data_IF_107973268797
#
_entry.id   IF_107973268797
#
_cell.length_a   1.000
_cell.length_b   1.000
_cell.length_c   1.000
_cell.angle_alpha   90.00
_cell.angle_beta   90.00
_cell.angle_gamma   90.00
#
_symmetry.space_group_name_H-M   'P 1'
#
loop_
_entity.id
_entity.type
_entity.pdbx_description
1 polymer ?
#
# COMPACT_ATOMS: atom_id res chain seq x y z
N UNK A 1 17.99 38.25 -17.96
CA UNK A 1 17.61 37.89 -16.79
C UNK A 1 18.23 37.46 -15.78
N UNK A 2 17.54 39.10 -15.10
CA UNK A 2 18.61 39.64 -13.72
C UNK A 2 18.38 38.65 -12.54
N UNK A 3 19.89 38.21 -12.20
CA UNK A 3 20.34 37.48 -10.98
C UNK A 3 19.08 36.69 -10.05
N UNK A 4 18.75 35.70 -10.48
CA UNK A 4 17.27 34.71 -9.59
C UNK A 4 17.97 34.95 -8.47
N UNK A 5 19.66 34.18 -8.43
CA UNK A 5 20.27 33.52 -7.85
C UNK A 5 20.74 34.77 -6.96
N UNK A 6 21.09 34.69 -5.28
CA UNK A 6 22.11 35.36 -4.77
C UNK A 6 22.91 34.36 -3.89
N UNK A 7 24.19 34.59 -3.84
CA UNK A 7 25.27 33.96 -2.80
C UNK A 7 24.66 34.62 -1.18
N UNK A 8 24.56 34.15 -0.42
CA UNK A 8 24.06 34.33 1.29
C UNK A 8 24.52 33.24 2.45
N UNK A 9 25.65 33.07 2.89
CA UNK A 9 26.14 32.36 3.92
C UNK A 9 26.74 31.15 3.24
N UNK A 10 27.06 31.61 2.25
CA UNK A 10 27.80 30.66 1.24
C UNK A 10 27.16 29.36 0.65
N UNK A 11 25.35 29.73 1.01
CA UNK A 11 24.37 29.27 -0.31
C UNK A 11 23.95 29.75 -1.25
N UNK A 12 23.52 29.35 -2.20
CA UNK A 12 23.03 29.81 -3.40
C UNK A 12 21.74 29.88 -3.06
N UNK A 13 20.73 30.80 -3.01
CA UNK A 13 19.55 31.01 -2.44
C UNK A 13 18.73 32.28 -3.10
N UNK A 14 17.40 32.38 -3.33
CA UNK A 14 16.47 33.32 -3.46
C UNK A 14 15.99 33.85 -2.68
N UNK A 15 15.54 35.20 -3.00
CA UNK A 15 14.34 36.06 -2.55
C UNK A 15 13.16 36.14 -3.20
N UNK A 16 12.22 36.15 -1.77
CA UNK A 16 10.74 36.22 -2.42
C UNK A 16 10.60 37.85 -3.49
N UNK A 17 11.22 38.86 -2.96
CA UNK A 17 11.02 40.01 -4.16
C UNK A 17 11.46 39.54 -5.37
N UNK A 18 12.67 38.84 -5.71
CA UNK A 18 13.69 38.53 -6.95
C UNK A 18 12.82 37.44 -7.43
N UNK A 19 11.65 36.71 -6.95
CA UNK A 19 10.71 35.76 -7.24
C UNK A 19 9.70 36.12 -7.92
N UNK A 20 9.17 37.51 -7.29
CA UNK A 20 7.80 38.68 -7.32
C UNK A 20 8.37 38.95 -8.77
N UNK A 21 9.47 39.84 -8.71
CA UNK A 21 10.08 40.68 -10.34
C UNK A 21 9.93 39.48 -10.90
N UNK A 22 10.86 38.27 -11.05
CA UNK A 22 10.68 37.53 -12.24
C UNK A 22 9.97 37.05 -12.60
N UNK A 23 8.57 36.60 -12.21
CA UNK A 23 7.73 36.05 -12.61
C UNK A 23 6.48 37.41 -12.90
N UNK A 24 6.65 38.60 -12.61
CA UNK A 24 6.22 39.48 -12.83
C UNK A 24 4.90 39.41 -11.93
N UNK A 25 4.63 38.96 -10.40
CA UNK A 25 3.83 38.79 -9.53
C UNK A 25 3.99 39.55 -8.59
N UNK A 26 2.82 40.03 -7.62
CA UNK A 26 3.34 41.57 -6.64
C UNK A 26 3.64 40.32 -5.17
N UNK A 27 5.01 40.69 -4.52
CA UNK A 27 5.15 41.03 -3.62
C UNK A 27 4.44 39.77 -2.60
N UNK A 28 3.44 40.94 -2.15
CA UNK A 28 2.27 40.25 -1.16
C UNK A 28 2.06 38.94 -1.34
N UNK A 29 1.80 38.74 -2.79
CA UNK A 29 1.15 36.99 -3.16
C UNK A 29 2.04 36.23 -3.46
N UNK A 30 3.35 35.93 -3.44
CA UNK A 30 4.33 35.73 -3.32
C UNK A 30 4.97 35.09 -1.67
N UNK A 31 4.60 36.13 -0.88
CA UNK A 31 4.44 36.10 0.76
C UNK A 31 3.43 35.18 1.34
N UNK A 32 2.44 35.52 0.70
CA UNK A 32 1.06 34.66 0.83
C UNK A 32 1.24 33.39 0.28
N UNK A 33 1.67 33.15 -0.67
CA UNK A 33 2.04 31.88 -1.41
C UNK A 33 2.93 30.67 -0.27
N UNK A 34 4.40 31.79 0.26
CA UNK A 34 4.85 30.52 0.99
C UNK A 34 4.35 30.42 2.42
N UNK A 35 3.48 31.62 3.05
CA UNK A 35 3.05 30.95 4.45
C UNK A 35 1.96 30.37 4.53
N UNK A 36 1.34 30.23 3.04
CA UNK A 36 0.46 29.10 2.72
C UNK A 36 0.89 27.77 2.98
N UNK A 37 1.57 27.17 2.41
CA UNK A 37 2.28 26.46 2.17
C UNK A 37 3.52 25.98 3.37
N UNK A 38 4.00 26.98 4.54
CA UNK A 38 4.64 26.74 5.29
C UNK A 38 3.35 26.50 6.83
N UNK A 39 2.23 27.22 7.02
CA UNK A 39 1.29 27.25 7.45
C UNK A 39 -0.01 25.52 7.17
N UNK A 40 0.09 24.64 6.08
CA UNK A 40 -0.66 23.89 5.95
C UNK A 40 0.02 22.58 5.96
N UNK A 41 1.43 22.27 6.73
CA UNK A 41 1.78 21.40 6.04
C UNK A 41 2.38 19.94 7.95
N UNK A 42 1.45 19.22 6.92
CA UNK A 42 2.27 17.43 7.55
C UNK A 42 3.96 17.25 7.48
N UNK A 43 4.55 18.23 7.61
CA UNK A 43 5.80 17.59 7.37
C UNK A 43 6.78 19.44 7.48
N UNK A 44 6.30 20.52 8.49
CA UNK A 44 7.08 21.35 9.23
C UNK A 44 8.72 21.61 9.52
N UNK A 45 9.32 19.84 9.38
CA UNK A 45 10.75 19.96 9.40
C UNK A 45 11.30 19.95 7.97
N UNK A 46 10.56 19.58 6.79
CA UNK A 46 11.22 19.78 5.31
C UNK A 46 11.14 21.25 4.82
N UNK A 47 10.28 22.17 5.63
CA UNK A 47 9.82 23.47 5.10
C UNK A 47 10.81 24.40 5.99
N UNK A 48 11.33 23.91 7.42
CA UNK A 48 11.64 24.94 7.53
C UNK A 48 13.50 25.24 7.12
N UNK A 49 14.09 24.11 6.48
CA UNK A 49 15.27 24.25 5.87
C UNK A 49 15.37 24.73 4.50
N UNK A 50 14.03 25.08 3.93
CA UNK A 50 13.54 25.72 2.32
C UNK A 50 13.50 26.95 2.57
N UNK A 51 12.61 27.56 3.89
CA UNK A 51 12.28 28.96 3.85
C UNK A 51 13.05 29.39 4.71
N UNK A 52 13.70 30.95 4.92
CA UNK A 52 14.45 31.94 5.87
C UNK A 52 14.18 33.64 6.19
N UNK A 53 13.37 33.73 6.86
CA UNK A 53 12.73 35.06 7.07
C UNK A 53 13.98 36.15 7.06
N UNK A 54 13.38 37.14 6.53
CA UNK A 54 14.49 38.55 6.44
C UNK A 54 13.64 39.34 6.41
N UNK A 55 14.40 41.04 6.11
CA UNK A 55 13.73 41.69 6.12
C UNK A 55 14.43 42.67 5.00
N UNK A 56 13.99 43.78 4.18
CA UNK A 56 13.78 44.89 3.17
C UNK A 56 13.88 45.88 3.39
N UNK A 57 14.36 47.39 3.18
CA UNK A 57 13.81 48.60 3.34
C UNK A 57 13.75 48.88 2.30
N UNK A 58 12.13 49.34 2.22
CA UNK A 58 11.31 49.42 1.17
C UNK A 58 11.70 51.20 0.84
N UNK A 59 11.11 52.06 -0.67
CA UNK A 59 11.59 53.19 -0.58
C UNK A 59 11.05 54.22 0.10
N UNK A 60 9.66 53.30 1.13
CA UNK A 60 9.54 54.55 2.05
C UNK A 60 10.11 54.61 3.27
N UNK A 61 11.37 54.03 3.54
CA UNK A 61 12.30 53.79 4.70
C UNK A 61 11.51 52.53 5.97
N UNK A 62 10.47 52.33 5.48
CA UNK A 62 10.31 51.02 6.08
C UNK A 62 11.09 49.87 6.10
N UNK A 63 10.80 48.78 7.10
CA UNK A 63 11.52 47.66 6.99
C UNK A 63 9.86 46.31 6.88
N UNK A 64 10.45 45.40 5.58
CA UNK A 64 8.67 44.85 5.51
C UNK A 64 9.70 43.61 5.29
N UNK A 65 8.93 42.47 5.64
CA UNK A 65 9.35 41.30 5.77
C UNK A 65 9.28 40.71 4.33
N UNK A 66 10.53 39.35 4.04
CA UNK A 66 10.92 38.69 3.03
C UNK A 66 11.21 37.45 3.40
N UNK A 67 11.22 36.85 2.52
CA UNK A 67 11.83 35.29 2.36
C UNK A 67 12.97 35.01 1.49
N UNK A 68 14.06 34.55 1.86
CA UNK A 68 15.32 33.60 1.39
C UNK A 68 15.07 32.47 1.41
N UNK A 69 15.18 31.54 -0.19
CA UNK A 69 14.76 30.44 -0.07
C UNK A 69 15.83 29.65 -1.19
N UNK A 70 16.04 28.48 -0.84
CA UNK A 70 17.20 27.47 -1.74
C UNK A 70 16.55 26.86 -2.73
N UNK A 71 17.08 26.19 -3.45
CA UNK A 71 16.40 25.75 -4.57
C UNK A 71 15.61 24.67 -4.01
N UNK A 72 15.60 24.34 -3.77
CA UNK A 72 14.12 23.48 -3.34
C UNK A 72 12.92 24.32 -3.02
N UNK A 73 12.98 25.03 -1.59
CA UNK A 73 11.98 25.91 -1.55
C UNK A 73 11.48 26.89 -2.80
N UNK A 74 12.27 27.28 -3.64
CA UNK A 74 11.77 28.17 -4.54
C UNK A 74 11.34 26.81 -5.84
N UNK A 75 11.76 25.83 -6.01
CA UNK A 75 10.80 25.25 -6.89
C UNK A 75 9.54 25.06 -6.48
N UNK A 76 9.29 24.61 -5.44
CA UNK A 76 8.06 24.33 -4.89
C UNK A 76 7.06 25.51 -5.01
N UNK A 77 7.32 26.99 -4.59
CA UNK A 77 7.00 28.01 -4.46
C UNK A 77 6.66 28.25 -5.99
N UNK A 78 7.16 27.96 -7.22
CA UNK A 78 7.23 28.48 -8.42
C UNK A 78 6.18 27.36 -9.05
N UNK A 79 5.96 26.17 -8.71
CA UNK A 79 5.56 24.87 -9.54
C UNK A 79 3.49 25.44 -9.41
N UNK A 80 3.73 26.13 -8.21
CA UNK A 80 2.15 26.36 -8.11
C UNK A 80 1.87 27.91 -8.74
N UNK A 81 2.79 28.62 -9.25
CA UNK A 81 2.44 29.67 -10.24
C UNK A 81 1.97 29.33 -11.58
N UNK A 82 1.33 30.42 -11.87
CA UNK A 82 0.41 30.27 -13.31
C UNK A 82 0.63 31.26 -14.09
N UNK A 83 0.77 31.42 -15.65
CA UNK A 83 1.02 32.31 -16.33
C UNK A 83 2.07 31.82 -17.32
N UNK A 84 2.38 32.70 -18.61
CA UNK A 84 3.17 32.24 -19.54
C UNK A 84 4.94 32.50 -19.09
N UNK A 85 4.81 32.69 -18.03
CA UNK A 85 6.95 32.80 -17.25
C UNK A 85 6.80 31.86 -17.04
N UNK A 86 5.74 31.61 -16.09
CA UNK A 86 5.97 30.13 -14.81
C UNK A 86 6.11 29.26 -15.94
N UNK A 87 4.86 29.19 -16.44
CA UNK A 87 4.83 27.86 -17.94
C UNK A 87 6.60 27.92 -18.58
N UNK A 88 7.12 29.37 -19.14
CA UNK A 88 8.08 28.71 -19.75
C UNK A 88 9.33 28.44 -18.40
N UNK A 89 9.52 28.77 -17.36
CA UNK A 89 10.28 28.13 -16.53
C UNK A 89 9.74 26.70 -16.07
N UNK A 90 9.04 26.17 -15.83
CA UNK A 90 7.97 24.55 -15.75
C UNK A 90 9.13 23.82 -16.53
N UNK A 91 8.86 24.57 -18.14
CA UNK A 91 9.39 23.57 -19.46
C UNK A 91 10.41 23.55 -19.40
N UNK A 92 11.72 24.60 -19.11
CA UNK A 92 13.07 24.63 -18.65
C UNK A 92 13.12 23.24 -17.89
N UNK A 93 12.40 23.63 -16.35
CA UNK A 93 13.27 22.58 -15.33
C UNK A 93 12.51 21.22 -16.19
N UNK A 94 11.45 20.55 -16.77
CA UNK A 94 11.60 19.49 -17.15
C UNK A 94 12.59 19.21 -18.22
N UNK A 95 13.07 19.94 -18.91
CA UNK A 95 13.72 19.53 -19.73
C UNK A 95 15.52 19.46 -19.31
N UNK A 96 15.35 20.36 -18.20
CA UNK A 96 17.09 19.82 -17.33
C UNK A 96 16.58 18.64 -16.78
N UNK A 97 15.54 18.21 -16.28
CA UNK A 97 15.66 16.85 -15.71
C UNK A 97 15.61 15.63 -16.67
N UNK A 98 14.79 16.14 -17.69
CA UNK A 98 15.06 15.31 -18.28
C UNK A 98 16.21 14.47 -19.02
N UNK A 99 17.16 15.61 -19.15
CA UNK A 99 18.46 15.81 -19.61
C UNK A 99 19.30 14.79 -18.94
N UNK A 100 19.19 15.17 -17.58
CA UNK A 100 19.67 14.78 -16.25
C UNK A 100 19.01 12.99 -16.48
N UNK A 101 17.90 12.27 -15.96
CA UNK A 101 17.85 11.53 -16.18
C UNK A 101 18.62 10.55 -17.36
N UNK A 102 17.90 11.04 -18.88
CA UNK A 102 19.45 10.82 -19.62
C UNK A 102 20.26 10.40 -19.42
N UNK A 103 21.55 11.14 -18.98
CA UNK A 103 22.91 10.89 -18.46
C UNK A 103 23.53 9.94 -17.58
N UNK A 104 22.12 9.59 -16.20
CA UNK A 104 22.05 9.00 -15.18
C UNK A 104 21.85 7.61 -15.68
N UNK A 105 20.50 7.39 -16.37
CA UNK A 105 21.50 6.17 -17.28
C UNK A 105 22.49 5.90 -18.29
N UNK A 106 23.20 5.34 -17.17
CA UNK A 106 24.30 4.25 -17.22
C UNK A 106 24.45 3.67 -18.71
N UNK A 107 24.71 4.18 -19.98
CA UNK A 107 24.97 3.02 -21.16
C UNK A 107 26.01 2.32 -20.97
N UNK A 108 25.31 1.10 -20.34
CA UNK A 108 26.04 -0.29 -20.06
C UNK A 108 26.89 -1.20 -20.93
N UNK A 109 26.14 -0.53 -22.55
CA UNK A 109 26.70 -0.95 -23.42
C UNK A 109 28.59 -0.55 -23.84
N UNK A 110 28.85 1.15 -23.32
CA UNK A 110 30.29 1.22 -23.09
C UNK A 110 31.17 0.63 -22.01
N UNK A 111 30.40 0.39 -21.04
CA UNK A 111 31.58 -0.64 -20.52
C UNK A 111 32.38 -1.70 -20.91
N UNK A 112 33.58 -2.15 -20.42
CA UNK A 112 34.77 -3.51 -20.91
C UNK A 112 33.55 -5.07 -20.52
N UNK A 113 33.96 -5.42 -21.49
CA UNK A 113 33.41 -6.96 -21.67
C UNK A 113 33.24 -7.40 -20.21
N UNK A 114 34.36 -7.26 -19.15
CA UNK A 114 34.38 -7.98 -18.20
C UNK A 114 33.33 -6.77 -17.03
N UNK A 115 33.34 -5.74 -17.18
CA UNK A 115 32.58 -5.26 -16.24
C UNK A 115 31.08 -5.29 -16.74
N UNK A 116 30.30 -5.45 -18.36
CA UNK A 116 29.36 -5.96 -18.68
C UNK A 116 29.34 -7.22 -18.03
N UNK A 117 30.12 -8.28 -17.87
CA UNK A 117 29.52 -9.58 -17.16
C UNK A 117 29.39 -9.42 -15.99
N UNK A 118 30.06 -8.77 -14.97
CA UNK A 118 29.59 -8.59 -13.81
C UNK A 118 28.15 -7.95 -13.34
N UNK A 119 27.83 -7.04 -14.44
CA UNK A 119 26.63 -6.11 -14.15
C UNK A 119 25.38 -7.14 -14.64
N UNK A 120 25.71 -7.94 -15.66
CA UNK A 120 24.66 -8.96 -15.65
C UNK A 120 24.65 -9.94 -14.76
N UNK A 121 25.85 -10.49 -14.58
CA UNK A 121 25.54 -11.52 -13.06
C UNK A 121 24.98 -10.64 -11.74
N UNK A 122 25.12 -9.60 -11.69
CA UNK A 122 24.77 -8.40 -10.24
C UNK A 122 23.26 -8.79 -10.68
N UNK A 123 22.69 -8.44 -11.98
CA UNK A 123 21.20 -8.24 -12.41
C UNK A 123 20.44 -9.59 -12.04
N UNK A 124 21.08 -10.50 -12.56
CA UNK A 124 20.80 -11.95 -12.23
C UNK A 124 20.77 -12.92 -11.01
N UNK A 125 21.86 -12.14 -9.92
CA UNK A 125 21.65 -12.16 -8.51
C UNK A 125 20.52 -11.82 -7.66
N UNK A 126 20.60 -10.43 -8.37
CA UNK A 126 19.19 -9.50 -7.56
C UNK A 126 18.00 -9.77 -8.10
N UNK A 127 17.63 -10.23 -9.02
CA UNK A 127 16.99 -11.10 -9.51
C UNK A 127 16.11 -12.33 -8.48
N UNK A 128 17.43 -13.42 -8.49
CA UNK A 128 17.92 -14.76 -7.92
C UNK A 128 16.82 -14.17 -6.71
N UNK A 129 17.77 -13.21 -5.48
CA UNK A 129 17.46 -12.44 -4.56
C UNK A 129 15.79 -12.37 -4.05
N UNK A 130 15.64 -11.37 -5.31
CA UNK A 130 14.12 -11.26 -5.11
C UNK A 130 13.24 -12.49 -5.29
N UNK A 131 13.15 -13.96 -6.08
CA UNK A 131 12.83 -14.38 -6.14
C UNK A 131 13.11 -15.37 -5.14
N UNK A 132 13.92 -15.75 -4.76
CA UNK A 132 14.21 -16.27 -3.03
C UNK A 132 12.93 -15.58 -2.18
N UNK A 133 12.70 -13.91 -2.35
CA UNK A 133 12.09 -13.49 -1.32
C UNK A 133 10.94 -13.84 -1.34
N UNK A 134 9.96 -13.27 -2.51
CA UNK A 134 9.06 -14.24 -3.01
C UNK A 134 8.40 -15.76 -2.46
N UNK A 135 9.68 -16.45 -2.86
CA UNK A 135 9.38 -18.21 -1.88
C UNK A 135 9.43 -18.16 -0.56
N UNK A 136 9.93 -17.53 -0.17
CA UNK A 136 10.08 -17.67 1.67
C UNK A 136 8.67 -16.98 2.06
N UNK A 137 7.54 -15.81 1.34
CA UNK A 137 6.69 -15.52 1.65
C UNK A 137 5.47 -16.61 1.45
N UNK A 138 5.63 -17.43 0.23
CA UNK A 138 4.74 -18.02 0.04
C UNK A 138 4.59 -19.47 1.02
N UNK A 139 6.18 -19.87 1.58
CA UNK A 139 6.46 -20.59 2.12
C UNK A 139 5.67 -20.18 3.25
N UNK A 140 5.85 -18.91 3.86
CA UNK A 140 5.28 -18.39 5.46
C UNK A 140 3.52 -18.46 5.50
N UNK A 141 3.46 -17.90 4.43
CA UNK A 141 1.51 -18.06 4.33
C UNK A 141 1.12 -19.85 4.05
N UNK A 142 1.70 -20.49 3.34
CA UNK A 142 1.47 -21.95 3.68
C UNK A 142 1.80 -22.34 5.17
N UNK A 143 2.49 -22.10 6.02
CA UNK A 143 2.81 -22.06 7.45
C UNK A 143 1.80 -21.98 8.16
N UNK A 144 1.49 -20.64 7.90
CA UNK A 144 0.12 -20.46 8.71
C UNK A 144 -0.84 -20.88 8.38
N UNK A 145 -1.27 -21.41 6.98
CA UNK A 145 -2.84 -21.95 7.09
C UNK A 145 -2.59 -23.72 7.52
N UNK A 146 -1.16 -23.92 7.93
CA UNK A 146 -0.77 -25.32 8.05
C UNK A 146 -1.07 -25.70 9.58
N UNK A 147 -0.40 -24.41 10.30
CA UNK A 147 -0.36 -24.06 11.52
C UNK A 147 -1.46 -23.69 12.58
N UNK A 148 -2.79 -23.45 11.66
CA UNK A 148 -4.03 -22.97 12.66
C UNK A 148 -3.98 -23.67 13.73
N UNK A 149 -4.63 -23.74 14.78
CA UNK A 149 -5.22 -24.12 15.92
C UNK A 149 -6.84 -24.35 16.06
N UNK A 150 -7.01 -25.82 16.46
CA UNK A 150 -8.25 -25.73 16.78
C UNK A 150 -9.35 -25.20 17.81
N UNK A 151 -8.74 -24.69 18.68
CA UNK A 151 -9.23 -24.03 19.46
C UNK A 151 -10.38 -22.99 18.83
N UNK A 152 -10.02 -22.28 17.30
CA UNK A 152 -10.63 -21.29 17.08
C UNK A 152 -11.05 -21.63 15.61
N UNK A 153 -11.08 -22.82 15.56
CA UNK A 153 -11.45 -23.60 14.18
C UNK A 153 -12.59 -23.31 12.92
N UNK A 154 -13.81 -22.54 14.24
CA UNK A 154 -15.16 -21.54 13.14
C UNK A 154 -14.56 -20.63 12.81
N UNK A 155 -14.07 -19.72 13.55
CA UNK A 155 -13.67 -18.40 12.63
C UNK A 155 -12.18 -18.81 11.33
N UNK A 156 -11.74 -20.15 11.60
CA UNK A 156 -10.27 -20.12 10.93
C UNK A 156 -10.79 -20.79 9.50
N UNK A 157 -12.03 -21.37 9.91
CA UNK A 157 -12.00 -22.33 8.40
C UNK A 157 -13.29 -20.68 7.73
N UNK A 158 -14.18 -20.40 8.27
CA UNK A 158 -15.17 -19.26 7.56
C UNK A 158 -14.04 -18.01 7.07
N UNK A 159 -12.84 -17.60 7.77
CA UNK A 159 -11.61 -17.07 7.20
C UNK A 159 -11.43 -17.71 5.72
N UNK A 160 -11.05 -18.60 5.84
CA UNK A 160 -10.28 -19.37 4.46
C UNK A 160 -11.43 -19.71 3.44
N UNK A 161 -12.51 -19.35 3.70
CA UNK A 161 -13.81 -20.07 3.13
C UNK A 161 -14.01 -18.81 2.46
N UNK A 162 -14.15 -17.63 3.23
CA UNK A 162 -14.34 -16.55 2.70
C UNK A 162 -13.07 -15.57 1.24
N UNK A 163 -11.99 -16.38 2.05
CA UNK A 163 -10.41 -15.86 0.84
C UNK A 163 -10.65 -16.51 0.03
N UNK A 164 -10.89 -17.80 -0.18
CA UNK A 164 -11.34 -18.67 -1.56
C UNK A 164 -12.86 -18.53 -2.57
N UNK A 165 -13.54 -17.66 -1.59
CA UNK A 165 -15.18 -17.08 -2.70
C UNK A 165 -14.48 -15.87 -2.86
N UNK A 166 -13.55 -15.48 -2.46
CA UNK A 166 -13.04 -13.94 -3.08
C UNK A 166 -12.15 -14.41 -4.08
N UNK A 167 -10.86 -15.06 -4.43
CA UNK A 167 -10.65 -15.37 -5.56
C UNK A 167 -11.35 -16.38 -6.60
N UNK A 168 -12.89 -16.35 -6.20
CA UNK A 168 -13.47 -17.11 -7.07
C UNK A 168 -14.97 -16.32 -7.54
N UNK A 169 -14.17 -15.29 -7.90
CA UNK A 169 -15.03 -14.05 -8.01
C UNK A 169 -15.95 -13.19 -7.03
N UNK A 170 -15.56 -13.61 -5.79
CA UNK A 170 -16.37 -13.04 -4.65
C UNK A 170 -17.82 -13.20 -4.43
N UNK A 171 -18.72 -12.64 -3.36
CA UNK A 171 -20.13 -12.82 -2.86
C UNK A 171 -20.35 -14.01 -2.59
N UNK A 172 -21.89 -13.97 -1.97
CA UNK A 172 -22.22 -15.02 -1.17
C UNK A 172 -23.05 -16.76 -1.92
N UNK A 173 -22.85 -16.47 -3.48
CA UNK A 173 -22.85 -17.39 -4.52
C UNK A 173 -21.27 -18.37 -4.35
N UNK A 174 -20.70 -17.75 -4.02
CA UNK A 174 -19.06 -18.59 -4.48
C UNK A 174 -18.73 -18.96 -3.00
N UNK A 175 -19.15 -18.59 -1.96
CA UNK A 175 -18.94 -18.64 -0.72
C UNK A 175 -20.07 -19.85 0.01
N UNK A 176 -21.12 -19.75 -0.69
CA UNK A 176 -21.52 -21.04 -0.48
C UNK A 176 -21.60 -22.52 -1.12
N UNK A 177 -20.70 -22.45 -2.26
CA UNK A 177 -20.75 -23.14 -2.88
C UNK A 177 -18.99 -24.00 -2.52
N UNK A 178 -18.27 -23.24 -2.38
CA UNK A 178 -17.19 -23.47 -1.60
C UNK A 178 -17.50 -24.17 -0.14
N UNK A 179 -18.35 -23.63 0.18
CA UNK A 179 -18.52 -24.38 2.08
C UNK A 179 -19.56 -25.51 1.39
N UNK A 180 -20.14 -25.94 0.80
CA UNK A 180 -21.22 -26.84 -0.04
C UNK A 180 -19.91 -28.18 -0.38
N UNK A 181 -19.04 -28.27 -1.49
CA UNK A 181 -17.86 -28.36 -1.66
C UNK A 181 -16.96 -29.29 -0.03
N UNK A 182 -16.79 -28.22 0.71
CA UNK A 182 -16.20 -28.43 1.56
C UNK A 182 -16.64 -29.94 2.55
N UNK A 183 -18.42 -29.57 2.81
CA UNK A 183 -19.10 -30.48 3.61
C UNK A 183 -19.28 -31.94 2.91
N UNK A 184 -19.06 -31.96 1.67
CA UNK A 184 -19.53 -33.22 0.51
C UNK A 184 -18.03 -33.78 0.95
N UNK A 185 -16.81 -32.84 0.95
CA UNK A 185 -16.10 -33.72 1.05
C UNK A 185 -15.60 -33.90 2.40
N UNK A 186 -16.00 -33.44 3.54
CA UNK A 186 -16.12 -33.72 5.06
C UNK A 186 -16.91 -35.28 5.29
N UNK A 187 -18.28 -35.11 4.38
CA UNK A 187 -19.36 -36.10 4.33
C UNK A 187 -18.07 -37.80 4.04
N UNK A 188 -17.55 -37.83 2.86
CA UNK A 188 -16.73 -38.37 1.91
C UNK A 188 -15.37 -39.28 3.14
N UNK A 189 -14.68 -38.18 3.87
CA UNK A 189 -13.67 -38.79 4.11
C UNK A 189 -13.79 -39.03 6.01
N UNK A 190 -15.19 -38.64 6.83
CA UNK A 190 -15.61 -39.40 7.89
C UNK A 190 -16.41 -40.40 8.16
N UNK A 191 -16.98 -40.75 6.30
CA UNK A 191 -18.05 -41.56 6.54
C UNK A 191 -19.26 -41.55 6.99
N UNK A 192 -20.03 -40.03 6.71
CA UNK A 192 -20.77 -39.54 7.32
C UNK A 192 -22.17 -38.80 6.74
N UNK A 193 -23.38 -38.41 7.08
CA UNK A 193 -23.84 -37.70 6.48
C UNK A 193 -24.17 -36.48 7.57
N UNK A 194 -23.53 -35.36 7.57
CA UNK A 194 -23.89 -33.82 8.03
C UNK A 194 -25.39 -33.53 8.38
N UNK A 195 -26.14 -34.27 6.60
CA UNK A 195 -27.39 -33.78 6.68
C UNK A 195 -28.39 -34.24 7.81
N UNK A 196 -28.09 -36.09 7.73
CA UNK A 196 -28.98 -36.86 8.74
C UNK A 196 -28.25 -36.58 10.10
N UNK A 197 -26.93 -36.26 10.28
CA UNK A 197 -27.22 -35.64 11.81
C UNK A 197 -27.06 -34.25 12.14
N UNK A 198 -27.47 -33.71 11.24
CA UNK A 198 -28.25 -32.03 11.81
C UNK A 198 -29.76 -32.62 12.24
N UNK A 199 -30.09 -33.58 11.41
CA UNK A 199 -31.89 -33.93 11.38
C UNK A 199 -31.41 -34.02 13.01
N UNK A 200 -31.01 -35.36 12.98
CA UNK A 200 -30.94 -36.29 14.50
C UNK A 200 -30.35 -35.19 15.37
N UNK A 201 -30.04 -34.16 15.63
CA UNK A 201 -29.31 -33.27 16.37
C UNK A 201 -30.70 -32.23 17.12
N UNK A 202 -31.69 -31.66 15.50
CA UNK A 202 -33.14 -31.09 16.14
C UNK A 202 -33.90 -32.10 16.66
N UNK A 203 -33.59 -32.95 16.33
CA UNK A 203 -34.68 -34.16 17.05
C UNK A 203 -34.87 -34.33 18.59
N UNK A 204 -33.28 -34.44 18.81
CA UNK A 204 -32.64 -34.60 19.79
C UNK A 204 -33.47 -33.17 21.05
N UNK A 205 -33.15 -32.37 20.20
CA UNK A 205 -33.45 -30.97 21.15
C UNK A 205 -34.51 -30.94 21.40
N UNK A 206 -35.51 -31.33 20.21
CA UNK A 206 -37.47 -31.19 20.44
C UNK A 206 -37.73 -32.05 21.45
N UNK A 207 -36.96 -33.45 21.30
CA UNK A 207 -37.39 -34.38 22.40
C UNK A 207 -36.41 -33.73 23.96
N UNK A 208 -35.97 -33.37 24.23
CA UNK A 208 -35.26 -32.15 25.27
C UNK A 208 -35.93 -31.08 25.62
N UNK A 209 -37.41 -31.07 24.74
CA UNK A 209 -38.20 -29.74 25.14
C UNK A 209 -38.41 -28.16 24.43
N UNK A 210 -36.49 -27.89 23.78
CA UNK A 210 -36.14 -26.73 22.99
C UNK A 210 -37.47 -26.61 21.84
N UNK A 211 -36.98 -25.02 22.19
CA UNK A 211 -38.31 -24.87 20.67
C UNK A 211 -37.86 -24.38 19.24
N UNK A 212 -39.32 -24.25 18.49
CA UNK A 212 -38.98 -24.64 16.73
C UNK A 212 -37.62 -23.66 16.62
N UNK A 213 -37.71 -22.60 17.43
CA UNK A 213 -37.12 -21.55 16.69
C UNK A 213 -35.54 -21.67 16.82
N UNK A 214 -35.13 -22.00 18.57
CA UNK A 214 -33.79 -22.80 18.50
C UNK A 214 -33.37 -24.12 17.79
N UNK A 215 -34.21 -24.84 17.42
CA UNK A 215 -33.77 -26.17 16.75
C UNK A 215 -33.62 -25.45 15.32
N UNK A 216 -34.04 -24.28 14.63
CA UNK A 216 -34.02 -23.94 13.09
C UNK A 216 -32.76 -23.26 12.85
N UNK A 217 -32.34 -22.40 14.35
CA UNK A 217 -31.03 -22.12 14.05
C UNK A 217 -29.92 -23.35 14.32
N UNK A 218 -29.98 -23.73 14.43
CA UNK A 218 -28.78 -25.33 14.25
C UNK A 218 -28.27 -25.04 12.84
N UNK A 219 -27.17 -25.64 12.33
CA UNK A 219 -26.61 -25.50 11.42
C UNK A 219 -25.45 -26.79 11.43
N UNK A 220 -24.98 -27.24 10.23
CA UNK A 220 -23.96 -28.32 9.66
C UNK A 220 -22.37 -27.73 10.50
N UNK A 221 -22.52 -26.63 11.13
CA UNK A 221 -21.49 -26.03 11.98
C UNK A 221 -21.65 -26.35 13.21
N UNK A 222 -22.61 -26.70 14.23
CA UNK A 222 -22.97 -27.11 15.24
C UNK A 222 -22.93 -28.50 15.22
N UNK A 223 -23.55 -29.16 14.01
CA UNK A 223 -22.99 -30.50 13.96
C UNK A 223 -21.63 -30.84 14.14
N UNK A 224 -20.58 -30.33 13.67
CA UNK A 224 -19.01 -30.57 13.49
C UNK A 224 -18.53 -30.39 14.59
N UNK A 225 -18.99 -29.34 15.24
CA UNK A 225 -18.75 -28.35 16.82
C UNK A 225 -18.74 -29.76 17.60
N UNK A 226 -20.08 -30.23 17.64
CA UNK A 226 -20.48 -31.14 18.70
C UNK A 226 -19.28 -32.87 18.74
N UNK A 227 -18.62 -32.79 17.45
CA UNK A 227 -17.85 -33.97 17.52
C UNK A 227 -16.80 -34.06 17.03
N UNK A 228 -15.50 -34.07 18.15
CA UNK A 228 -13.96 -33.45 18.11
C UNK A 228 -13.51 -34.50 16.73
N UNK A 229 -13.68 -35.39 16.29
CA UNK A 229 -13.20 -35.68 15.08
C UNK A 229 -13.55 -35.28 13.67
N UNK A 230 -14.71 -34.89 13.71
CA UNK A 230 -15.29 -33.99 12.80
C UNK A 230 -14.64 -32.36 12.70
N UNK A 231 -14.56 -31.92 13.61
CA UNK A 231 -13.94 -30.88 13.61
C UNK A 231 -12.09 -30.46 13.38
N UNK A 232 -11.61 -31.82 13.60
CA UNK A 232 -10.47 -32.34 12.75
C UNK A 232 -10.17 -32.26 11.48
N UNK A 233 -11.32 -33.42 11.00
CA UNK A 233 -11.56 -33.32 9.98
C UNK A 233 -12.29 -32.32 8.65
N UNK A 234 -12.89 -31.59 9.37
CA UNK A 234 -13.47 -30.31 8.73
C UNK A 234 -12.01 -29.34 8.69
N UNK A 235 -11.12 -29.07 10.01
CA UNK A 235 -10.55 -27.90 9.69
C UNK A 235 -9.46 -28.78 8.31
N UNK A 236 -8.69 -29.84 8.50
CA UNK A 236 -8.08 -30.51 7.82
C UNK A 236 -8.82 -30.18 6.39
N UNK A 237 -9.86 -30.73 5.98
CA UNK A 237 -10.37 -30.34 4.58
C UNK A 237 -10.44 -29.03 4.19
N UNK A 238 -10.89 -27.79 5.11
CA UNK A 238 -10.23 -26.41 5.07
C UNK A 238 -8.96 -25.86 4.58
N UNK A 239 -8.31 -26.48 5.37
CA UNK A 239 -6.89 -26.06 5.09
C UNK A 239 -6.33 -26.77 3.54
N UNK A 240 -6.75 -27.85 3.31
CA UNK A 240 -6.76 -28.66 2.02
C UNK A 240 -7.10 -27.62 0.38
N UNK A 241 -8.15 -26.94 0.83
CA UNK A 241 -9.22 -26.51 -0.13
C UNK A 241 -8.29 -25.00 -0.23
N UNK A 242 -7.99 -24.39 0.95
CA UNK A 242 -7.32 -23.34 0.64
C UNK A 242 -5.81 -23.27 -0.05
N UNK A 243 -5.09 -24.27 0.15
CA UNK A 243 -3.85 -24.60 -0.21
C UNK A 243 -4.10 -24.48 -1.84
N UNK A 244 -5.18 -25.70 -2.36
CA UNK A 244 -5.76 -26.36 -3.63
C UNK A 244 -6.10 -24.81 -4.59
N UNK A 245 -6.47 -23.65 -3.60
CA UNK A 245 -6.99 -21.94 -4.17
C UNK A 245 -5.95 -21.14 -4.02
N UNK A 246 -4.40 -21.80 -3.52
CA UNK A 246 -3.45 -20.86 -3.36
C UNK A 246 -3.66 -19.37 -2.73
N UNK A 247 -4.44 -19.67 -1.61
CA UNK A 247 -4.91 -18.04 -0.85
C UNK A 247 -3.73 -17.76 -0.08
N UNK A 248 -2.69 -18.01 -0.08
CA UNK A 248 -1.37 -16.90 0.31
C UNK A 248 -0.82 -16.10 -0.63
N UNK A 249 -1.35 -16.56 -2.12
CA UNK A 249 -0.72 -15.63 -3.17
C UNK A 249 -1.21 -13.79 -3.19
N UNK A 250 -1.49 -13.72 -1.98
CA UNK A 250 -2.58 -12.49 -1.96
C UNK A 250 -1.71 -11.61 -1.45
N UNK A 251 -0.94 -10.18 -1.86
CA UNK A 251 -0.89 -8.97 -1.78
C UNK A 251 -2.05 -8.40 -1.80
N UNK A 252 -2.84 -7.76 -0.65
CA UNK A 252 -3.90 -7.05 -0.52
C UNK A 252 -3.04 -5.45 -0.46
#
# INVERSE_FOLDING_TARGET
>A
MDDLVIMKDKQAVTSSLQVAETFGKQHKDVLEAINTKISTAENSALLENMFVEGQYTASNGKANPMYYMNRDGFAFIVMGFTGHKADGFKLQYIKAFNEMEQQIKLDVSQLSPGLQMVNGLLQEMAQQELATKQLDSKVDGIAEIVGTSTMDWQNETTHLINKIAHLLGGGIERYKEVRNEIYAEVDRRAGVSLKTRLTNLRNRMAGEGASKSQRDKMTKVDVIGNDKKLIEIYLAVAKEFAIKYKTWNQEY
#
